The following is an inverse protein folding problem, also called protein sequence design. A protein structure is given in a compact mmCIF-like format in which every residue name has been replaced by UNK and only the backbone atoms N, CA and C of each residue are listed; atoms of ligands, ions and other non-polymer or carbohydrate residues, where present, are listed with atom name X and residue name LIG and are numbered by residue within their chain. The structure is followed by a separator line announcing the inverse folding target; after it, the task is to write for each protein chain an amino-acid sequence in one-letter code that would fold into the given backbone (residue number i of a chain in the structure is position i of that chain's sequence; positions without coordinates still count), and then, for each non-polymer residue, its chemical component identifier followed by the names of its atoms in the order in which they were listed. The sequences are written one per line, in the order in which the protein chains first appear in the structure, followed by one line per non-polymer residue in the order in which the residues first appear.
data_IF_212332849997
#
_entry.id   IF_212332849997
#
_cell.length_a   1.000
_cell.length_b   1.000
_cell.length_c   1.000
_cell.angle_alpha   90.00
_cell.angle_beta   90.00
_cell.angle_gamma   90.00
#
_symmetry.space_group_name_H-M   'P 1'
#
loop_
_entity.id
_entity.type
_entity.pdbx_description
1 polymer ?
#
# COMPACT_ATOMS: atom_id res chain seq x y z
N UNK A 1 10.73 -7.48 18.42
CA UNK A 1 9.81 -7.02 17.92
C UNK A 1 8.21 -7.85 18.32
N UNK A 2 7.14 -7.11 18.71
CA UNK A 2 6.23 -7.84 18.53
C UNK A 2 5.52 -8.76 17.76
N UNK A 3 4.85 -9.48 17.61
CA UNK A 3 4.66 -10.77 16.61
C UNK A 3 3.55 -10.14 15.62
N UNK A 4 2.65 -9.20 16.46
CA UNK A 4 1.48 -8.90 15.75
C UNK A 4 1.81 -7.73 14.69
N UNK A 5 3.17 -7.16 15.50
CA UNK A 5 3.27 -5.89 14.43
C UNK A 5 4.31 -6.73 13.50
N UNK A 6 4.83 -7.50 13.41
CA UNK A 6 6.01 -8.46 12.56
C UNK A 6 4.77 -8.83 11.51
N UNK A 7 3.83 -9.28 11.89
CA UNK A 7 3.11 -10.26 11.10
C UNK A 7 2.24 -8.72 10.16
N UNK A 8 1.80 -7.54 10.68
CA UNK A 8 1.17 -6.43 9.67
C UNK A 8 2.87 -6.23 8.74
N UNK A 9 3.83 -6.14 9.24
CA UNK A 9 4.86 -5.02 8.12
C UNK A 9 5.24 -6.40 6.86
N UNK A 10 4.86 -7.79 7.49
CA UNK A 10 5.51 -8.78 6.53
C UNK A 10 4.58 -8.62 5.34
N UNK A 11 2.67 -8.66 5.74
CA UNK A 11 2.00 -8.91 5.10
C UNK A 11 1.99 -7.62 4.20
N UNK A 12 2.10 -6.48 4.36
CA UNK A 12 2.29 -5.08 4.03
C UNK A 12 2.98 -5.34 2.87
N UNK A 13 4.06 -5.85 3.08
CA UNK A 13 5.32 -5.79 1.97
C UNK A 13 4.74 -6.36 1.11
N UNK A 14 4.12 -7.58 1.42
CA UNK A 14 3.86 -8.86 0.39
C UNK A 14 2.63 -7.91 -0.45
N UNK A 15 1.98 -7.44 -0.21
CA UNK A 15 1.07 -6.28 -0.75
C UNK A 15 1.72 -5.76 -1.96
N UNK A 16 2.51 -4.44 -0.86
CA UNK A 16 2.91 -3.70 -1.79
C UNK A 16 3.93 -4.48 -2.85
N UNK A 17 4.19 -5.39 -2.60
CA UNK A 17 5.27 -6.19 -3.86
C UNK A 17 4.39 -6.62 -4.96
N UNK A 18 3.23 -7.00 -4.47
CA UNK A 18 2.03 -7.74 -5.56
C UNK A 18 1.47 -6.38 -6.31
N UNK A 19 1.45 -5.45 -5.51
CA UNK A 19 1.02 -4.08 -6.37
C UNK A 19 2.04 -3.51 -7.51
N UNK A 20 3.40 -3.70 -6.73
CA UNK A 20 4.72 -3.20 -7.82
C UNK A 20 4.38 -4.17 -8.79
N UNK A 21 5.07 -5.70 -8.81
CA UNK A 21 5.08 -6.25 -9.96
C UNK A 21 4.46 -6.57 -10.95
N UNK A 22 2.68 -6.38 -10.27
CA UNK A 22 1.30 -5.96 -11.52
C UNK A 22 1.58 -5.41 -12.56
N UNK A 23 2.11 -4.35 -11.95
CA UNK A 23 2.11 -3.18 -12.77
C UNK A 23 3.38 -3.27 -13.86
N UNK A 24 4.09 -4.24 -14.03
CA UNK A 24 5.31 -4.20 -14.66
C UNK A 24 4.51 -5.01 -16.15
N UNK A 25 5.31 -4.67 -17.42
CA UNK A 25 4.89 -5.33 -18.93
C UNK A 25 4.83 -6.99 -18.49
N UNK A 26 3.81 -7.03 -19.00
CA UNK A 26 3.78 -9.15 -19.30
C UNK A 26 5.39 -9.60 -19.04
N UNK A 27 5.88 -9.41 -20.26
CA UNK A 27 7.65 -10.19 -20.29
C UNK A 27 8.52 -9.73 -19.41
N UNK A 28 8.02 -8.76 -18.00
CA UNK A 28 8.97 -8.27 -17.48
C UNK A 28 8.18 -9.10 -15.82
N UNK A 29 6.70 -9.43 -16.19
CA UNK A 29 6.06 -10.01 -14.89
C UNK A 29 6.43 -11.11 -14.22
N UNK A 30 7.02 -11.58 -13.58
CA UNK A 30 7.14 -12.66 -12.63
C UNK A 30 5.93 -13.25 -11.67
N UNK A 31 4.89 -14.23 -12.83
CA UNK A 31 3.64 -14.75 -12.86
C UNK A 31 3.81 -15.90 -11.89
N UNK A 32 4.86 -16.42 -11.79
CA UNK A 32 4.85 -17.25 -10.72
C UNK A 32 4.97 -16.94 -9.36
N UNK A 33 5.95 -15.79 -9.62
CA UNK A 33 6.02 -15.47 -7.90
C UNK A 33 5.03 -14.45 -7.33
N UNK A 34 4.29 -13.81 -8.52
CA UNK A 34 3.06 -13.07 -8.03
C UNK A 34 2.20 -13.68 -7.20
N UNK A 35 2.10 -15.32 -8.31
CA UNK A 35 1.08 -16.11 -7.59
C UNK A 35 1.31 -16.45 -6.68
N UNK A 36 2.53 -17.15 -6.18
CA UNK A 36 2.84 -17.74 -4.68
C UNK A 36 2.96 -16.66 -3.71
N UNK A 37 2.84 -15.36 -4.10
CA UNK A 37 2.73 -14.20 -2.90
C UNK A 37 1.44 -14.01 -3.24
N UNK A 38 0.60 -13.89 -3.76
CA UNK A 38 -0.84 -13.82 -3.59
C UNK A 38 -1.57 -14.64 -2.73
N UNK A 39 -1.10 -16.18 -2.97
CA UNK A 39 -1.55 -17.41 -2.22
C UNK A 39 -1.29 -16.96 -1.03
N UNK A 40 -0.14 -16.79 -0.81
CA UNK A 40 0.82 -16.32 0.72
C UNK A 40 0.14 -15.47 1.46
N UNK A 41 -0.35 -14.26 0.50
CA UNK A 41 -0.80 -13.17 1.47
C UNK A 41 -2.39 -14.20 1.71
N UNK A 42 -3.21 -14.52 0.37
CA UNK A 42 -4.61 -14.82 1.17
C UNK A 42 -4.74 -15.57 2.13
N UNK A 43 -3.53 -16.85 2.38
CA UNK A 43 -3.95 -17.71 3.67
C UNK A 43 -3.26 -17.47 4.90
N UNK A 44 -2.08 -16.48 4.51
CA UNK A 44 -1.66 -15.78 6.13
C UNK A 44 -1.89 -14.86 6.23
N UNK A 45 -2.15 -13.93 5.45
CA UNK A 45 -2.49 -12.56 6.02
C UNK A 45 -3.78 -11.62 5.16
N UNK A 46 -4.41 -12.58 5.25
CA UNK A 46 -6.14 -11.86 4.59
C UNK A 46 -6.42 -10.78 5.15
N UNK A 47 -6.78 -10.78 6.62
CA UNK A 47 -6.97 -9.68 7.58
C UNK A 47 -6.11 -8.65 6.89
N UNK A 48 -4.87 -8.23 7.15
CA UNK A 48 -4.08 -7.11 6.27
C UNK A 48 -4.73 -6.76 4.96
N UNK A 49 -3.93 -8.29 4.43
CA UNK A 49 -4.95 -7.71 2.69
C UNK A 49 -5.98 -6.96 2.74
N UNK A 50 -6.96 -6.66 3.62
CA UNK A 50 -8.43 -7.02 3.79
C UNK A 50 -8.33 -5.26 4.03
N UNK A 51 -7.27 -5.04 4.96
CA UNK A 51 -7.41 -3.91 5.77
C UNK A 51 -6.77 -3.05 4.79
N UNK A 52 -5.69 -3.07 3.93
CA UNK A 52 -5.29 -2.36 2.85
C UNK A 52 -5.89 -1.75 1.95
N UNK A 53 -6.58 -3.33 1.44
CA UNK A 53 -7.31 -3.00 0.22
C UNK A 53 -8.71 -1.52 0.35
N UNK A 54 -8.99 -1.90 1.57
CA UNK A 54 -10.25 -1.15 2.44
C UNK A 54 -9.78 0.52 2.10
N UNK A 55 -8.37 0.51 2.75
CA UNK A 55 -7.79 2.14 2.74
C UNK A 55 -7.51 2.69 1.48
N UNK A 56 -6.81 1.60 0.31
CA UNK A 56 -6.90 2.00 -0.92
C UNK A 56 -8.73 2.45 -1.50
N UNK A 57 -9.34 1.69 -1.24
CA UNK A 57 -11.09 1.88 -1.75
C UNK A 57 -11.09 2.99 -1.30
N UNK A 58 -10.52 3.55 0.39
CA UNK A 58 -11.22 4.67 0.67
C UNK A 58 -10.79 6.01 0.09
N UNK A 59 -11.76 7.06 0.31
CA UNK A 59 -11.47 8.14 -0.54
C UNK A 59 -11.90 9.19 1.06
N UNK A 60 -11.08 10.13 1.15
CA UNK A 60 -11.39 10.85 2.11
C UNK A 60 -12.03 11.95 1.37
N UNK A 61 -12.92 12.95 2.13
CA UNK A 61 -13.29 13.92 1.62
C UNK A 61 -12.03 15.23 1.26
N UNK A 62 -12.28 15.74 0.51
CA UNK A 62 -11.11 17.06 -0.10
C UNK A 62 -10.81 17.64 1.22
N UNK A 63 -9.88 17.93 1.58
CA UNK A 63 -9.29 18.69 2.52
C UNK A 63 -9.08 20.37 2.19
N UNK A 64 -9.30 21.20 3.01
CA UNK A 64 -9.14 22.72 2.65
C UNK A 64 -7.91 22.73 1.95
N UNK A 65 -7.76 23.55 0.83
CA UNK A 65 -6.41 23.70 0.70
C UNK A 65 -5.50 24.30 1.94
N UNK A 66 -5.67 24.46 3.00
CA UNK A 66 -4.87 24.93 3.64
C UNK A 66 -3.80 23.88 3.72
N UNK A 67 -4.07 23.08 3.66
CA UNK A 67 -2.99 21.65 3.37
C UNK A 67 -2.14 22.01 3.16
N UNK A 68 -2.33 22.59 2.89
CA UNK A 68 -0.75 22.73 1.79
C UNK A 68 -0.24 23.29 2.07
N UNK A 69 0.12 23.77 2.28
CA UNK A 69 0.32 24.54 2.28
C UNK A 69 0.95 24.78 2.61
N UNK A 70 0.80 25.56 2.85
CA UNK A 70 1.74 25.97 2.88
C UNK A 70 2.35 26.35 2.60
N UNK A 71 2.58 26.33 2.53
CA UNK A 71 3.34 26.72 2.80
C UNK A 71 3.42 27.38 2.13
N UNK A 72 3.84 27.68 2.33
CA UNK A 72 3.95 28.66 2.27
C UNK A 72 4.17 29.01 2.03
N UNK A 73 4.16 29.49 1.82
CA UNK A 73 5.16 30.13 2.00
C UNK A 73 5.10 30.93 1.72
N UNK A 74 4.97 30.59 1.72
CA UNK A 74 5.42 31.00 1.99
C UNK A 74 5.09 31.60 2.03
N UNK A 75 5.84 31.87 1.68
CA UNK A 75 5.25 32.09 2.12
C UNK A 75 5.70 32.87 1.73
N UNK A 76 5.40 32.93 1.44
CA UNK A 76 5.47 33.69 1.72
C UNK A 76 5.37 34.66 1.48
N UNK A 77 5.27 34.62 1.43
CA UNK A 77 5.60 34.97 1.99
C UNK A 77 5.45 35.58 2.24
N UNK A 78 5.73 35.25 1.82
CA UNK A 78 5.07 35.97 2.31
C UNK A 78 5.18 36.53 2.29
#
# INVERSE_FOLDING_TARGET
MDEAREHWIIGRALYEAITRLDRLPDELRPESDINDMHELLDEQYAGIRDALAAREAYRPPPEPAVKLVPKAPEDDES
#
